data_IF_351867838243
#
_entry.id   IF_351867838243
#
_cell.length_a   1.000
_cell.length_b   1.000
_cell.length_c   1.000
_cell.angle_alpha   90.00
_cell.angle_beta   90.00
_cell.angle_gamma   90.00
#
_symmetry.space_group_name_H-M   'P 1'
#
loop_
_entity.id
_entity.type
_entity.pdbx_description
1 polymer ?
#
# COMPACT_ATOMS: atom_id res chain seq x y z
N UNK A 1 -20.18 42.83 72.64
CA UNK A 1 -20.99 42.03 72.18
C UNK A 1 -21.85 42.47 70.76
N UNK A 2 -21.12 41.73 69.23
CA UNK A 2 -22.15 41.18 68.47
C UNK A 2 -23.49 41.99 68.16
N UNK A 3 -23.94 42.00 66.86
CA UNK A 3 -23.52 41.51 65.49
C UNK A 3 -23.87 42.99 64.34
N UNK A 4 -23.63 42.53 63.17
CA UNK A 4 -23.75 42.71 61.63
C UNK A 4 -24.97 42.85 61.17
N UNK A 5 -25.71 42.89 59.93
CA UNK A 5 -24.90 43.72 58.97
C UNK A 5 -25.97 44.79 57.98
N UNK A 6 -25.96 45.19 57.09
CA UNK A 6 -25.59 44.68 55.85
C UNK A 6 -25.05 45.82 54.37
N UNK A 7 -24.10 46.12 54.19
CA UNK A 7 -23.72 46.56 53.10
C UNK A 7 -24.43 45.58 52.04
N UNK A 8 -25.27 46.42 51.16
CA UNK A 8 -25.80 46.34 49.97
C UNK A 8 -25.95 47.52 49.37
N UNK A 9 -25.05 47.44 48.36
CA UNK A 9 -24.90 48.11 47.13
C UNK A 9 -24.02 47.28 45.63
N UNK A 10 -24.50 46.87 45.12
CA UNK A 10 -24.11 47.59 43.88
C UNK A 10 -25.02 48.04 43.05
N UNK A 11 -25.38 49.45 42.76
CA UNK A 11 -26.08 49.59 41.38
C UNK A 11 -24.96 48.84 40.03
N UNK A 12 -25.77 48.11 39.57
CA UNK A 12 -25.15 47.65 38.16
C UNK A 12 -24.76 49.02 36.90
N UNK A 13 -23.75 48.88 36.71
CA UNK A 13 -23.17 49.73 35.35
C UNK A 13 -23.32 48.77 34.01
N UNK A 14 -24.06 48.90 33.62
CA UNK A 14 -24.64 48.06 32.09
C UNK A 14 -23.23 48.80 30.83
N UNK A 15 -22.42 48.40 30.79
CA UNK A 15 -21.60 48.07 29.67
C UNK A 15 -21.89 47.27 28.49
N UNK A 16 -21.77 48.20 27.30
CA UNK A 16 -22.28 47.85 25.92
C UNK A 16 -20.98 46.44 25.33
N UNK A 17 -21.15 45.49 25.00
CA UNK A 17 -20.89 45.13 23.77
C UNK A 17 -20.72 43.76 23.04
N UNK A 18 -21.43 43.59 22.00
CA UNK A 18 -21.07 43.19 21.15
C UNK A 18 -22.02 41.79 20.68
N UNK A 19 -22.59 41.15 19.82
CA UNK A 19 -23.02 40.34 19.22
C UNK A 19 -21.92 39.40 19.18
N UNK A 20 -21.87 38.18 19.37
CA UNK A 20 -21.11 37.03 19.28
C UNK A 20 -21.86 35.92 19.50
N UNK A 21 -21.94 35.09 19.29
CA UNK A 21 -22.66 33.73 19.13
C UNK A 21 -22.48 32.66 20.34
N UNK A 22 -23.75 32.64 20.97
CA UNK A 22 -23.86 31.20 22.25
C UNK A 22 -22.90 30.39 21.35
N UNK A 23 -22.21 30.04 22.82
CA UNK A 23 -21.10 29.10 22.97
C UNK A 23 -20.54 29.20 24.87
N UNK A 24 -21.25 29.23 24.92
CA UNK A 24 -21.14 29.02 26.53
C UNK A 24 -20.85 26.97 26.46
N UNK A 25 -19.77 26.86 26.51
CA UNK A 25 -19.64 25.13 26.61
C UNK A 25 -18.92 24.96 27.61
N UNK A 26 -18.73 24.86 28.84
CA UNK A 26 -17.66 24.75 29.91
C UNK A 26 -16.76 23.15 29.70
N UNK A 27 -15.66 24.21 30.08
CA UNK A 27 -14.37 23.11 30.29
C UNK A 27 -14.67 21.92 30.22
N UNK A 28 -15.72 21.81 31.00
CA UNK A 28 -16.09 20.33 31.34
C UNK A 28 -16.65 19.78 29.92
N UNK A 29 -16.98 20.03 29.11
CA UNK A 29 -18.02 19.35 27.93
C UNK A 29 -16.84 19.40 26.97
N UNK A 30 -15.99 19.99 26.71
CA UNK A 30 -14.45 19.88 25.77
C UNK A 30 -14.14 18.68 26.30
N UNK A 31 -13.77 18.81 27.45
CA UNK A 31 -12.63 17.03 27.62
C UNK A 31 -13.31 16.15 27.68
N UNK A 32 -14.59 16.29 28.12
CA UNK A 32 -15.26 14.57 27.46
C UNK A 32 -15.74 14.46 25.76
N UNK A 33 -15.78 15.48 24.98
CA UNK A 33 -15.57 15.32 23.65
C UNK A 33 -14.17 14.94 23.26
N UNK A 34 -13.46 15.81 23.76
CA UNK A 34 -11.83 15.48 23.33
C UNK A 34 -12.00 13.34 23.44
N UNK A 35 -12.17 12.84 24.76
CA UNK A 35 -11.98 11.78 25.28
C UNK A 35 -12.57 11.06 24.34
N UNK A 36 -14.24 11.12 23.34
CA UNK A 36 -14.71 10.65 22.97
C UNK A 36 -14.58 10.35 21.60
N UNK A 37 -13.50 11.63 20.85
CA UNK A 37 -13.02 11.49 19.79
C UNK A 37 -11.76 10.68 19.74
N UNK A 38 -11.05 10.63 20.56
CA UNK A 38 -9.89 10.01 21.37
C UNK A 38 -10.37 8.55 21.15
N UNK A 39 -11.49 7.85 21.70
CA UNK A 39 -11.75 6.75 21.55
C UNK A 39 -12.44 6.21 20.20
N UNK A 40 -12.86 7.10 19.27
CA UNK A 40 -13.15 6.47 18.25
C UNK A 40 -11.91 6.69 17.11
N UNK A 41 -11.10 7.57 17.32
CA UNK A 41 -10.01 7.41 16.96
C UNK A 41 -9.27 5.85 16.87
N UNK A 42 -9.02 5.28 18.35
CA UNK A 42 -8.59 4.16 18.64
C UNK A 42 -9.64 2.89 18.00
N UNK A 43 -10.85 2.72 17.68
CA UNK A 43 -11.58 2.31 17.46
C UNK A 43 -11.66 1.92 15.78
N UNK A 44 -10.89 2.94 15.26
CA UNK A 44 -11.00 3.04 13.82
C UNK A 44 -9.71 2.29 13.70
N UNK A 45 -8.87 3.03 14.34
CA UNK A 45 -7.44 2.16 14.13
C UNK A 45 -7.31 0.75 14.38
N UNK A 46 -8.12 0.00 14.95
CA UNK A 46 -8.54 -1.32 15.60
C UNK A 46 -9.29 -2.36 14.32
N UNK A 47 -9.81 -1.94 13.87
CA UNK A 47 -10.14 -2.72 12.54
C UNK A 47 -9.02 -3.13 11.93
N UNK A 48 -8.64 -4.72 11.72
CA UNK A 48 -7.87 -5.47 11.36
C UNK A 48 -8.53 -5.32 10.23
N UNK A 49 -8.48 -4.64 9.23
CA UNK A 49 -8.89 -4.75 7.81
C UNK A 49 -7.90 -5.68 7.24
N UNK A 50 -8.95 -6.69 7.22
CA UNK A 50 -8.07 -8.25 6.17
C UNK A 50 -7.34 -8.05 5.38
N UNK A 51 -6.12 -8.48 6.05
CA UNK A 51 -4.51 -8.16 5.96
C UNK A 51 -4.34 -9.24 4.57
N UNK A 52 -4.52 -8.95 3.57
CA UNK A 52 -4.59 -9.76 1.97
C UNK A 52 -3.07 -10.01 1.87
N UNK A 53 -3.03 -11.57 2.34
CA UNK A 53 -1.55 -11.82 2.09
C UNK A 53 -0.79 -11.62 1.10
N UNK A 54 -0.04 -10.97 0.54
CA UNK A 54 0.70 -10.37 -0.52
C UNK A 54 1.13 -11.93 -1.13
N UNK A 55 0.76 -12.08 -1.90
CA UNK A 55 1.31 -13.27 -3.03
C UNK A 55 2.75 -12.94 -3.02
N UNK A 56 3.53 -14.27 -2.71
CA UNK A 56 4.90 -14.35 -2.35
C UNK A 56 5.42 -13.51 -4.51
N UNK A 57 6.61 -12.87 -3.70
CA UNK A 57 7.10 -12.82 -4.79
C UNK A 57 7.42 -13.53 -5.69
N UNK A 58 6.84 -12.69 -7.17
CA UNK A 58 7.67 -13.65 -8.18
C UNK A 58 8.80 -14.23 -8.71
N UNK A 59 9.00 -15.38 -8.60
CA UNK A 59 10.21 -16.13 -8.92
C UNK A 59 10.57 -16.74 -9.67
N UNK A 60 11.12 -16.52 -10.72
CA UNK A 60 11.33 -17.06 -11.60
C UNK A 60 12.12 -18.61 -11.44
N UNK A 61 11.89 -19.59 -12.12
CA UNK A 61 12.50 -21.07 -11.75
C UNK A 61 12.22 -21.73 -13.60
N UNK A 62 13.84 -21.01 -13.75
CA UNK A 62 14.07 -22.03 -15.27
C UNK A 62 14.18 -23.24 -15.41
N UNK A 63 14.34 -23.63 -13.78
CA UNK A 63 14.70 -25.60 -14.25
C UNK A 63 13.26 -26.22 -14.45
N UNK A 64 12.60 -25.41 -14.09
CA UNK A 64 10.81 -26.19 -14.12
C UNK A 64 10.68 -26.44 -15.73
N UNK A 65 11.18 -25.37 -16.86
CA UNK A 65 11.02 -25.77 -18.16
C UNK A 65 12.23 -26.15 -19.04
N UNK A 66 13.24 -26.60 -18.33
CA UNK A 66 14.26 -26.80 -19.55
C UNK A 66 14.27 -27.94 -20.55
N UNK A 67 12.92 -28.84 -19.91
CA UNK A 67 12.21 -29.61 -20.94
C UNK A 67 12.00 -29.59 -22.58
N UNK A 68 11.70 -27.71 -22.79
CA UNK A 68 11.74 -27.18 -23.53
C UNK A 68 12.66 -26.66 -24.74
N UNK A 69 14.40 -27.02 -24.20
CA UNK A 69 14.97 -27.01 -25.22
C UNK A 69 14.98 -27.83 -26.09
N UNK A 70 15.18 -27.34 -27.33
CA UNK A 70 14.85 -28.16 -28.64
C UNK A 70 13.40 -27.82 -29.17
N UNK A 71 12.82 -27.27 -28.91
CA UNK A 71 11.51 -27.29 -29.51
C UNK A 71 11.13 -26.17 -30.13
N UNK A 72 10.15 -26.18 -30.80
CA UNK A 72 9.98 -24.42 -31.79
C UNK A 72 9.34 -23.61 -30.71
N UNK A 73 10.00 -22.30 -30.90
CA UNK A 73 9.63 -21.10 -29.95
C UNK A 73 7.85 -20.53 -30.85
N UNK A 74 7.56 -21.18 -30.75
CA UNK A 74 6.25 -20.92 -30.88
C UNK A 74 5.19 -19.97 -29.54
N UNK A 75 4.34 -18.64 -29.99
CA UNK A 75 4.04 -18.14 -28.87
C UNK A 75 3.60 -18.89 -27.74
N UNK A 76 2.48 -19.82 -28.19
CA UNK A 76 1.91 -20.70 -27.16
C UNK A 76 2.81 -21.22 -26.31
N UNK A 77 4.42 -21.90 -27.04
CA UNK A 77 5.29 -21.96 -26.19
C UNK A 77 6.38 -21.29 -25.52
N UNK A 78 6.36 -20.19 -25.73
CA UNK A 78 7.28 -19.13 -25.21
C UNK A 78 5.89 -18.84 -23.73
N UNK A 79 4.69 -18.38 -24.05
CA UNK A 79 3.48 -18.06 -22.88
C UNK A 79 3.82 -19.60 -21.61
N UNK A 80 3.68 -20.87 -22.59
CA UNK A 80 3.57 -21.32 -21.30
C UNK A 80 4.63 -22.20 -21.04
N UNK A 81 6.24 -21.25 -21.65
CA UNK A 81 7.49 -21.30 -20.59
C UNK A 81 7.68 -20.13 -19.69
N UNK A 82 6.91 -19.14 -19.66
CA UNK A 82 6.63 -18.00 -18.98
C UNK A 82 5.91 -18.26 -17.64
N UNK A 83 4.89 -19.02 -17.96
CA UNK A 83 3.63 -19.45 -16.68
C UNK A 83 4.21 -20.65 -16.03
N UNK A 84 4.86 -21.76 -16.57
CA UNK A 84 5.59 -22.47 -16.13
C UNK A 84 6.52 -22.22 -15.08
N UNK A 85 7.44 -21.04 -15.54
CA UNK A 85 8.90 -20.74 -14.62
C UNK A 85 8.21 -19.80 -13.40
N UNK A 86 6.91 -19.49 -13.77
CA UNK A 86 6.43 -18.52 -12.81
C UNK A 86 7.07 -17.09 -13.33
N UNK A 87 7.56 -16.92 -14.13
CA UNK A 87 7.81 -15.81 -14.61
C UNK A 87 6.98 -14.98 -14.47
N UNK A 88 7.36 -13.58 -14.51
CA UNK A 88 6.15 -12.05 -14.33
C UNK A 88 5.97 -11.80 -15.78
N UNK A 89 7.06 -11.84 -16.74
CA UNK A 89 7.62 -11.26 -18.10
C UNK A 89 8.74 -12.16 -18.76
N UNK A 90 8.45 -12.52 -20.17
CA UNK A 90 9.43 -13.36 -20.53
C UNK A 90 10.01 -12.16 -21.99
N UNK A 91 11.47 -12.59 -21.94
CA UNK A 91 12.21 -12.03 -23.15
C UNK A 91 12.53 -12.95 -24.14
N UNK A 92 12.26 -12.75 -25.14
CA UNK A 92 12.98 -13.80 -26.55
C UNK A 92 14.61 -12.95 -27.09
N UNK A 93 15.31 -13.81 -27.25
CA UNK A 93 16.59 -13.04 -27.71
C UNK A 93 17.25 -13.67 -29.00
N UNK A 94 17.13 -13.42 -30.06
CA UNK A 94 17.29 -13.97 -31.03
C UNK A 94 19.23 -13.80 -31.61
N UNK A 95 20.02 -14.68 -32.31
CA UNK A 95 21.13 -14.64 -32.30
C UNK A 95 21.87 -13.27 -32.93
N UNK A 96 23.27 -12.62 -32.65
CA UNK A 96 23.26 -11.40 -32.51
C UNK A 96 22.72 -10.47 -32.28
N UNK A 97 21.54 -10.43 -31.33
CA UNK A 97 20.80 -9.25 -31.04
C UNK A 97 21.08 -8.31 -29.89
N UNK A 98 21.55 -7.47 -30.13
CA UNK A 98 22.33 -6.69 -28.86
C UNK A 98 21.44 -6.05 -28.01
N UNK A 99 21.89 -6.75 -27.01
CA UNK A 99 20.36 -6.47 -25.15
C UNK A 99 21.57 -6.06 -24.53
N UNK A 100 21.23 -4.75 -23.65
CA UNK A 100 21.83 -4.65 -22.39
C UNK A 100 21.54 -5.88 -21.14
N UNK A 101 22.62 -6.01 -20.12
CA UNK A 101 23.38 -6.78 -19.33
C UNK A 101 22.00 -6.60 -18.22
N UNK A 102 20.94 -5.80 -18.14
CA UNK A 102 20.36 -5.68 -17.08
C UNK A 102 19.79 -7.14 -16.09
N UNK A 103 19.91 -7.31 -15.28
CA UNK A 103 19.12 -8.43 -14.25
C UNK A 103 17.75 -7.85 -13.91
N UNK A 104 16.90 -8.92 -14.29
CA UNK A 104 15.69 -9.30 -13.66
C UNK A 104 15.26 -10.52 -13.43
N UNK A 105 14.80 -10.82 -12.03
CA UNK A 105 14.63 -12.11 -11.07
C UNK A 105 13.40 -12.67 -11.52
N UNK A 106 12.39 -11.29 -11.78
CA UNK A 106 11.01 -11.97 -12.47
C UNK A 106 10.81 -12.34 -13.65
N UNK A 107 12.08 -12.23 -14.52
CA UNK A 107 11.88 -12.42 -15.81
C UNK A 107 12.67 -13.78 -16.40
N UNK A 108 11.70 -14.79 -17.66
CA UNK A 108 12.00 -15.66 -18.16
C UNK A 108 12.88 -14.85 -19.39
N UNK A 109 14.75 -15.38 -20.14
CA UNK A 109 14.71 -14.89 -21.15
C UNK A 109 14.63 -16.46 -21.66
N UNK A 110 14.56 -16.24 -22.93
CA UNK A 110 14.22 -17.61 -23.73
C UNK A 110 15.09 -17.28 -25.36
N UNK A 111 16.66 -17.89 -25.10
CA UNK A 111 17.47 -18.09 -26.29
C UNK A 111 16.76 -18.85 -27.56
N UNK A 112 17.35 -18.41 -28.69
CA UNK A 112 16.66 -19.15 -30.03
C UNK A 112 17.88 -18.92 -30.54
N UNK A 113 17.74 -20.24 -31.70
CA UNK A 113 18.97 -20.16 -32.90
C UNK A 113 18.41 -19.51 -34.06
N UNK A 114 18.94 -19.80 -34.95
CA UNK A 114 18.94 -18.86 -36.24
C UNK A 114 17.46 -19.54 -37.00
N UNK A 115 17.01 -21.09 -36.40
CA UNK A 115 16.12 -21.94 -36.56
C UNK A 115 14.59 -21.57 -35.90
N UNK A 116 14.84 -20.40 -35.40
CA UNK A 116 13.72 -20.27 -34.03
C UNK A 116 13.39 -21.72 -33.06
N UNK A 117 14.43 -22.55 -32.93
CA UNK A 117 14.43 -23.54 -31.70
C UNK A 117 15.05 -22.69 -30.80
N UNK A 118 14.77 -23.33 -29.47
CA UNK A 118 15.09 -22.86 -28.15
C UNK A 118 16.17 -23.17 -27.94
N UNK A 119 17.24 -22.76 -27.67
CA UNK A 119 18.72 -23.31 -27.04
C UNK A 119 18.82 -23.20 -25.50
N UNK A 120 18.36 -22.16 -24.33
CA UNK A 120 18.46 -22.08 -23.31
C UNK A 120 17.49 -20.88 -22.95
N UNK A 121 16.93 -21.53 -21.81
CA UNK A 121 16.10 -20.72 -20.60
C UNK A 121 16.69 -20.50 -19.56
N UNK A 122 16.84 -19.04 -18.94
CA UNK A 122 17.14 -18.71 -17.86
C UNK A 122 16.53 -17.52 -17.19
N UNK A 123 16.42 -17.37 -15.91
CA UNK A 123 16.46 -15.81 -15.33
C UNK A 123 17.07 -15.08 -15.26
N UNK A 124 16.86 -13.78 -15.48
CA UNK A 124 17.43 -13.09 -15.49
C UNK A 124 17.00 -11.15 -15.94
#
# INVERSE_FOLDING_TARGET
>A
MRVRPLFVLPLVLLGLAACANNGTLSEEEEQEQALLAARRALESAADPGEAATAPPPASCDATAVQGLVGEDASEAVVEQARTDAGADSVRTLRPGQAVTLEFNGARLNVELDDGNRIVSLRCG
#
